data_IF_044520314804
#
_entry.id   IF_044520314804
#
_cell.length_a   1.000
_cell.length_b   1.000
_cell.length_c   1.000
_cell.angle_alpha   90.00
_cell.angle_beta   90.00
_cell.angle_gamma   90.00
#
_symmetry.space_group_name_H-M   'P 1'
#
loop_
_entity.id
_entity.type
_entity.pdbx_description
1 polymer ?
#
# COMPACT_ATOMS: atom_id res chain seq x y z
N UNK A 1 2.80 -13.94 3.71
CA UNK A 1 2.32 -14.83 2.14
C UNK A 1 1.49 -14.19 1.55
N UNK A 2 0.51 -13.69 1.77
CA UNK A 2 -0.65 -13.18 1.09
C UNK A 2 0.26 -12.10 0.11
N UNK A 3 1.02 -10.47 0.68
CA UNK A 3 1.66 -10.19 -0.06
C UNK A 3 2.64 -10.69 -1.53
N UNK A 4 2.95 -11.96 -1.62
CA UNK A 4 3.59 -12.65 -2.55
C UNK A 4 2.44 -13.00 -3.83
N UNK A 5 1.02 -13.00 -3.64
CA UNK A 5 0.64 -13.20 -4.75
C UNK A 5 0.26 -11.71 -5.73
N UNK A 6 -0.04 -10.49 -4.90
CA UNK A 6 0.33 -9.67 -5.86
C UNK A 6 1.65 -9.38 -6.98
N UNK A 7 2.64 -9.92 -6.10
CA UNK A 7 4.08 -9.18 -6.62
C UNK A 7 4.10 -10.42 -7.44
N UNK A 8 4.29 -11.02 -7.79
CA UNK A 8 4.53 -12.72 -8.49
C UNK A 8 3.18 -12.47 -9.83
N UNK A 9 1.97 -12.50 -9.38
CA UNK A 9 0.96 -12.28 -10.18
C UNK A 9 0.92 -11.21 -11.25
N UNK A 10 0.84 -10.03 -10.78
CA UNK A 10 0.85 -8.54 -11.37
C UNK A 10 2.08 -8.45 -12.02
N UNK A 11 3.57 -8.36 -11.51
CA UNK A 11 5.00 -8.84 -11.94
C UNK A 11 4.94 -9.60 -13.41
N UNK A 12 4.37 -10.65 -13.11
CA UNK A 12 4.41 -11.45 -14.60
C UNK A 12 3.28 -10.77 -15.33
N UNK A 13 2.47 -10.26 -15.35
CA UNK A 13 1.33 -10.04 -15.54
C UNK A 13 1.90 -8.08 -17.02
N UNK A 14 2.19 -7.47 -16.02
CA UNK A 14 1.95 -6.36 -16.27
C UNK A 14 2.85 -5.60 -16.13
N UNK A 15 4.06 -6.60 -15.34
CA UNK A 15 5.39 -5.78 -15.10
C UNK A 15 5.05 -5.11 -14.41
N UNK A 16 3.94 -4.95 -12.94
CA UNK A 16 3.89 -3.93 -11.98
C UNK A 16 5.16 -4.16 -11.05
N UNK A 17 5.73 -3.24 -10.63
CA UNK A 17 4.92 -1.70 -10.61
C UNK A 17 5.34 -0.84 -11.34
N UNK A 18 5.95 -0.85 -12.28
CA UNK A 18 6.13 0.10 -13.00
C UNK A 18 5.65 0.17 -14.22
N UNK A 19 4.44 -1.10 -14.28
CA UNK A 19 3.40 -0.18 -15.65
C UNK A 19 2.47 0.53 -14.56
N UNK A 20 2.64 0.82 -13.21
CA UNK A 20 1.80 1.98 -12.54
C UNK A 20 1.73 3.48 -13.64
N UNK A 21 3.25 3.61 -13.79
CA UNK A 21 3.56 4.74 -14.68
C UNK A 21 3.40 5.15 -15.72
N UNK A 22 2.69 4.13 -16.51
CA UNK A 22 2.30 3.93 -18.10
C UNK A 22 1.45 4.87 -18.08
N UNK A 23 1.76 5.35 -19.87
CA UNK A 23 0.46 6.80 -20.15
C UNK A 23 -0.80 5.82 -20.49
N UNK A 24 -2.18 6.22 -20.97
CA UNK A 24 -3.22 5.69 -20.69
C UNK A 24 -3.58 4.47 -21.89
N UNK A 25 -2.81 5.69 -23.02
CA UNK A 25 -2.77 4.88 -24.81
C UNK A 25 -1.91 3.67 -24.20
N UNK A 26 -0.98 3.15 -23.84
CA UNK A 26 -0.27 2.06 -22.91
C UNK A 26 -1.12 1.52 -21.97
N UNK A 27 -1.18 2.28 -21.44
CA UNK A 27 -1.89 1.33 -20.02
C UNK A 27 -2.95 0.38 -20.34
N UNK A 28 -4.38 1.20 -20.73
CA UNK A 28 -5.28 0.51 -21.09
C UNK A 28 -5.67 -0.89 -21.87
N UNK A 29 -4.36 -0.69 -22.92
CA UNK A 29 -4.74 -2.08 -23.71
C UNK A 29 -3.86 -3.38 -23.20
N UNK A 30 -3.15 -3.02 -22.33
CA UNK A 30 -2.38 -3.75 -21.41
C UNK A 30 -2.80 -4.20 -20.39
N UNK A 31 -3.83 -3.55 -19.47
CA UNK A 31 -5.34 -3.85 -18.90
C UNK A 31 -6.06 -5.06 -19.31
N UNK A 32 -6.84 -4.73 -20.79
CA UNK A 32 -7.91 -5.01 -21.11
C UNK A 32 -7.09 -6.98 -21.49
N UNK A 33 -6.10 -6.64 -22.11
CA UNK A 33 -5.11 -7.85 -22.33
C UNK A 33 -4.87 -8.86 -21.08
N UNK A 34 -4.71 -8.22 -20.08
CA UNK A 34 -4.57 -9.31 -18.71
C UNK A 34 -5.68 -9.16 -17.61
N UNK A 35 -6.70 -8.85 -17.93
CA UNK A 35 -7.98 -8.82 -17.14
C UNK A 35 -8.12 -9.62 -15.99
N UNK A 36 -8.19 -11.04 -16.55
CA UNK A 36 -8.00 -12.35 -15.14
C UNK A 36 -6.82 -12.02 -14.03
N UNK A 37 -5.91 -11.98 -14.57
CA UNK A 37 -4.54 -11.77 -13.55
C UNK A 37 -4.81 -9.94 -13.80
N UNK A 38 -5.43 -9.55 -13.47
CA UNK A 38 -5.46 -8.20 -12.52
C UNK A 38 -6.47 -8.32 -11.84
N UNK A 39 -7.29 -8.59 -11.92
CA UNK A 39 -8.43 -8.74 -10.98
C UNK A 39 -7.97 -10.18 -9.58
N UNK A 40 -7.14 -11.25 -10.02
CA UNK A 40 -6.22 -12.14 -9.40
C UNK A 40 -4.91 -11.45 -8.73
N UNK A 41 -4.50 -10.74 -8.93
CA UNK A 41 -3.79 -10.04 -8.06
C UNK A 41 -4.09 -9.11 -7.26
N UNK A 42 -5.22 -7.82 -8.02
CA UNK A 42 -5.57 -7.15 -7.14
C UNK A 42 -6.65 -7.00 -5.88
N UNK A 43 -7.38 -8.14 -5.81
CA UNK A 43 -7.74 -9.22 -4.98
C UNK A 43 -7.04 -9.79 -3.95
N UNK A 44 -6.09 -10.58 -4.08
CA UNK A 44 -4.51 -10.49 -3.26
C UNK A 44 -4.26 -9.71 -2.57
N UNK A 45 -3.72 -8.35 -3.35
CA UNK A 45 -3.92 -7.40 -2.46
C UNK A 45 -4.35 -5.96 -1.91
N UNK A 46 -6.19 -6.31 -2.17
CA UNK A 46 -6.81 -6.22 -1.06
C UNK A 46 -7.16 -6.97 0.06
N UNK A 47 -6.92 -8.25 -0.12
CA UNK A 47 -6.76 -9.00 1.05
C UNK A 47 -5.71 -8.30 2.03
N UNK A 48 -4.67 -8.05 1.19
CA UNK A 48 -3.63 -8.10 2.27
C UNK A 48 -3.92 -6.63 3.04
N UNK A 49 -4.90 -5.72 2.58
CA UNK A 49 -5.04 -4.60 3.34
C UNK A 49 -5.71 -4.43 4.48
N UNK A 50 -6.86 -5.89 3.58
CA UNK A 50 -8.01 -6.26 4.66
C UNK A 50 -7.55 -6.80 6.21
N UNK A 51 -6.52 -7.51 5.89
CA UNK A 51 -5.62 -8.30 7.00
C UNK A 51 -5.04 -7.46 7.91
N UNK A 52 -4.65 -6.22 7.60
CA UNK A 52 -3.91 -5.43 8.49
C UNK A 52 -4.99 -4.95 9.37
N UNK A 53 -6.01 -4.51 9.14
CA UNK A 53 -7.01 -3.99 10.55
C UNK A 53 -7.46 -5.35 11.47
N UNK A 54 -7.11 -6.42 11.65
CA UNK A 54 -7.12 -7.06 12.50
C UNK A 54 -5.72 -7.45 13.16
N UNK A 55 -4.86 -7.20 12.06
CA UNK A 55 -3.05 -7.04 12.72
C UNK A 55 -2.79 -6.02 13.58
N UNK A 56 -3.61 -5.04 13.14
CA UNK A 56 -3.64 -3.49 14.26
C UNK A 56 -3.90 -4.34 15.40
N UNK A 57 -5.43 -4.19 15.15
CA UNK A 57 -5.85 -4.68 16.04
C UNK A 57 -4.99 -5.69 17.27
N UNK A 58 -4.58 -6.87 16.75
CA UNK A 58 -3.65 -7.65 17.94
C UNK A 58 -2.41 -7.01 17.96
N UNK A 59 -2.03 -6.36 17.87
CA UNK A 59 -0.90 -5.57 18.02
C UNK A 59 -0.93 -4.36 19.29
N UNK A 60 -2.37 -3.85 18.90
CA UNK A 60 -2.87 -2.76 20.36
C UNK A 60 -3.14 -3.77 21.43
N UNK A 61 -3.85 -4.90 21.44
CA UNK A 61 -4.11 -5.47 22.44
C UNK A 61 -2.91 -5.95 22.95
N UNK A 62 -1.74 -6.44 22.22
CA UNK A 62 -0.16 -6.94 23.12
C UNK A 62 0.13 -6.44 23.38
N UNK A 63 0.38 -4.64 23.15
CA UNK A 63 1.04 -3.18 23.68
C UNK A 63 0.12 -3.09 24.57
N UNK A 64 -1.04 -3.37 25.24
CA UNK A 64 -1.81 -2.66 26.29
C UNK A 64 -1.42 -4.00 27.67
N UNK A 65 -1.25 -5.68 26.83
CA UNK A 65 -0.64 -6.28 27.99
C UNK A 65 0.54 -6.24 28.72
N UNK A 66 1.61 -5.66 27.83
CA UNK A 66 2.92 -4.96 27.70
C UNK A 66 2.62 -4.08 28.86
N UNK A 67 1.61 -3.87 29.43
CA UNK A 67 1.26 -1.81 29.97
C UNK A 67 1.88 -0.62 29.11
N UNK A 68 1.87 -0.85 27.78
CA UNK A 68 2.13 0.50 26.95
C UNK A 68 0.49 0.67 26.63
N UNK A 69 -0.07 1.94 27.69
CA UNK A 69 -0.95 2.09 27.34
C UNK A 69 -1.29 3.57 26.96
N UNK A 70 -2.77 4.33 26.91
CA UNK A 70 -3.15 5.39 26.78
C UNK A 70 -3.17 5.45 25.31
N UNK A 71 -3.29 7.18 25.12
CA UNK A 71 -3.60 7.92 23.58
C UNK A 71 -2.47 7.14 22.61
N UNK A 72 -0.89 6.74 22.83
CA UNK A 72 0.15 6.41 22.26
C UNK A 72 -0.64 4.97 21.78
N UNK A 73 -1.06 3.86 22.10
CA UNK A 73 -1.78 2.77 21.54
C UNK A 73 -2.87 3.04 20.65
N UNK A 74 -3.73 3.95 21.13
CA UNK A 74 -4.97 4.27 20.52
C UNK A 74 -4.85 4.99 19.06
N UNK A 75 -3.57 5.77 18.90
CA UNK A 75 -3.55 6.26 18.02
C UNK A 75 -2.70 5.65 17.02
N UNK A 76 -1.60 4.83 17.76
CA UNK A 76 -1.33 3.17 16.73
C UNK A 76 -2.10 2.98 16.05
N UNK A 77 -3.34 2.47 16.63
CA UNK A 77 -4.87 1.89 15.76
C UNK A 77 -5.06 2.33 14.99
N UNK A 78 -5.75 3.66 15.09
CA UNK A 78 -6.30 4.58 14.42
C UNK A 78 -5.78 5.04 12.95
N UNK A 79 -4.43 5.20 12.99
CA UNK A 79 -3.50 5.79 11.94
C UNK A 79 -3.60 3.86 11.31
N UNK A 80 -2.87 3.26 11.61
CA UNK A 80 -3.16 1.64 11.05
C UNK A 80 -4.38 0.79 10.04
N UNK A 81 -6.00 1.75 11.06
CA UNK A 81 -6.54 0.96 10.11
C UNK A 81 -6.95 2.16 9.53
N UNK A 82 -6.94 3.63 9.48
CA UNK A 82 -7.51 5.02 8.70
C UNK A 82 -5.78 3.92 7.20
N UNK A 83 -4.75 3.54 7.50
CA UNK A 83 -3.60 3.34 6.35
C UNK A 83 -4.65 2.16 5.47
N UNK A 84 -5.30 1.60 6.84
CA UNK A 84 -5.75 -0.09 5.56
C UNK A 84 -7.11 0.01 5.04
N UNK A 85 -7.78 1.45 5.22
CA UNK A 85 -9.13 1.65 4.79
C UNK A 85 -8.85 2.79 3.61
N UNK A 86 -7.52 3.50 3.59
CA UNK A 86 -7.01 4.50 2.47
C UNK A 86 -6.57 3.65 1.15
N UNK A 87 -5.21 2.69 1.68
CA UNK A 87 -5.63 1.42 0.99
C UNK A 87 -6.46 0.71 -0.14
N UNK A 88 -6.98 0.16 0.77
CA UNK A 88 -8.47 -0.62 0.34
C UNK A 88 -8.94 0.24 -0.84
N UNK A 89 -9.14 1.56 -0.84
CA UNK A 89 -9.64 2.83 -1.33
C UNK A 89 -9.12 3.10 -2.91
N UNK A 90 -8.00 3.26 -2.77
CA UNK A 90 -6.85 2.79 -3.52
C UNK A 90 -6.75 1.95 -4.81
N UNK A 91 -7.05 0.56 -3.90
CA UNK A 91 -6.81 -0.52 -4.52
C UNK A 91 -8.11 -1.10 -5.65
N UNK A 92 -9.15 -0.64 -5.01
CA UNK A 92 -10.69 -1.32 -5.23
C UNK A 92 -10.90 -0.10 -6.81
N UNK A 93 -10.13 0.43 -7.38
CA UNK A 93 -10.31 1.20 -8.41
C UNK A 93 -9.41 0.05 -9.76
N UNK A 94 -8.44 -0.21 -9.24
CA UNK A 94 -8.26 -1.26 -10.63
C UNK A 94 -8.83 -2.97 -10.13
N UNK A 95 -9.61 -3.01 -9.73
CA UNK A 95 -10.95 -4.09 -9.56
C UNK A 95 -12.45 -3.71 -10.48
N UNK A 96 -12.87 -2.25 -10.31
CA UNK A 96 -13.72 -1.76 -10.99
C UNK A 96 -13.67 -1.12 -11.75
N UNK A 97 -12.90 0.30 -11.82
CA UNK A 97 -12.93 1.24 -12.46
C UNK A 97 -11.92 1.00 -13.90
N UNK A 98 -10.95 0.46 -13.84
CA UNK A 98 -9.35 0.59 -14.42
C UNK A 98 -9.55 -0.77 -15.74
N UNK A 99 -10.60 -2.04 -15.44
CA UNK A 99 -11.05 -2.80 -16.45
C UNK A 99 -11.93 -2.19 -17.07
N UNK A 100 -12.82 -1.46 -16.74
CA UNK A 100 -14.35 -0.87 -17.04
C UNK A 100 -14.06 0.01 -17.94
N UNK A 101 -12.96 0.89 -17.83
CA UNK A 101 -12.14 1.60 -18.85
C UNK A 101 -11.58 0.89 -19.68
N UNK A 102 -10.67 0.24 -19.42
CA UNK A 102 -10.08 -0.34 -20.48
C UNK A 102 -10.54 -1.63 -21.10
N UNK A 103 -11.94 -1.76 -21.46
CA UNK A 103 -12.82 -2.40 -22.11
C UNK A 103 -13.43 -1.59 -22.73
N UNK A 104 -14.11 -0.26 -22.43
CA UNK A 104 -14.34 0.06 -23.56
C UNK A 104 -13.79 0.95 -24.80
N UNK A 105 -12.31 1.17 -24.03
CA UNK A 105 -11.40 1.41 -24.79
C UNK A 105 -11.25 0.84 -26.09
N UNK A 106 -10.69 -0.73 -25.78
CA UNK A 106 -10.44 -1.57 -26.62
C UNK A 106 -11.59 -1.71 -27.79
N UNK A 107 -12.92 -1.82 -26.52
CA UNK A 107 -14.45 -1.98 -27.94
C UNK A 107 -14.22 -0.58 -28.81
N UNK A 108 -13.94 0.47 -28.63
CA UNK A 108 -14.35 1.76 -29.49
C UNK A 108 -12.94 1.74 -30.71
N UNK A 109 -13.45 2.56 -32.14
CA UNK A 109 -12.89 2.81 -32.71
C UNK A 109 -12.39 4.27 -32.86
N UNK A 110 -13.81 5.01 -32.43
CA UNK A 110 -13.79 6.78 -32.66
C UNK A 110 -12.61 7.03 -31.62
N UNK A 111 -11.80 7.73 -32.04
CA UNK A 111 -10.21 8.38 -31.72
C UNK A 111 -10.76 9.65 -30.10
N UNK A 112 -12.13 10.27 -30.53
CA UNK A 112 -12.50 11.25 -29.43
C UNK A 112 -12.49 10.20 -28.56
N UNK A 113 -13.74 9.22 -28.52
CA UNK A 113 -14.18 8.61 -27.39
C UNK A 113 -12.82 8.01 -26.38
N UNK A 114 -11.66 7.47 -27.55
CA UNK A 114 -10.17 7.44 -26.77
C UNK A 114 -9.89 8.11 -26.47
N UNK A 115 -9.78 9.20 -26.60
CA UNK A 115 -8.99 10.15 -25.84
C UNK A 115 -9.81 10.35 -24.27
N UNK A 116 -11.30 10.80 -24.62
CA UNK A 116 -11.93 10.86 -23.22
C UNK A 116 -11.67 9.80 -22.06
N UNK A 117 -11.62 8.44 -22.83
CA UNK A 117 -11.32 7.47 -21.54
C UNK A 117 -10.02 7.75 -21.29
N UNK A 118 -8.76 7.85 -21.44
CA UNK A 118 -7.47 7.96 -21.53
C UNK A 118 -7.60 9.15 -20.35
N UNK A 119 -7.99 10.06 -20.66
CA UNK A 119 -8.51 11.05 -19.87
C UNK A 119 -8.64 11.01 -18.57
N UNK A 120 -9.97 10.28 -18.64
CA UNK A 120 -10.65 9.18 -17.36
C UNK A 120 -9.44 8.46 -16.51
N UNK A 121 -8.79 7.78 -16.98
CA UNK A 121 -8.37 6.87 -16.74
C UNK A 121 -6.74 7.76 -15.69
N UNK A 122 -6.46 8.44 -16.48
CA UNK A 122 -5.28 9.74 -16.07
C UNK A 122 -5.60 10.08 -14.71
N UNK A 123 -7.24 10.67 -14.94
CA UNK A 123 -7.20 11.44 -13.55
C UNK A 123 -8.14 10.28 -12.33
N UNK A 124 -8.18 9.51 -12.74
CA UNK A 124 -8.66 8.49 -11.81
C UNK A 124 -7.55 7.65 -11.12
N UNK A 125 -6.27 7.52 -11.89
CA UNK A 125 -5.38 6.87 -11.49
C UNK A 125 -4.43 7.62 -10.55
N UNK A 126 -4.70 9.06 -10.74
CA UNK A 126 -3.62 9.68 -10.22
C UNK A 126 -4.28 9.97 -8.98
N UNK A 127 -5.89 10.15 -8.71
CA UNK A 127 -6.92 10.91 -7.51
C UNK A 127 -6.59 9.25 -6.77
N UNK A 128 -7.24 8.38 -7.59
CA UNK A 128 -7.17 7.42 -6.45
C UNK A 128 -5.75 6.10 -6.17
N UNK A 129 -4.74 6.51 -6.74
CA UNK A 129 -3.67 6.70 -6.67
C UNK A 129 -3.24 6.79 -5.55
N UNK A 130 -3.21 8.38 -5.85
CA UNK A 130 -2.40 9.19 -4.74
C UNK A 130 -3.41 8.91 -3.22
N UNK A 131 -4.69 8.74 -3.27
CA UNK A 131 -5.89 7.89 -1.95
C UNK A 131 -5.01 6.81 -1.30
N UNK A 132 -4.78 5.63 -1.88
CA UNK A 132 -4.04 4.17 -1.92
C UNK A 132 -2.88 4.91 -1.25
N UNK A 133 -1.70 5.42 -2.32
CA UNK A 133 -0.05 5.27 -1.78
C UNK A 133 0.28 6.24 -1.22
N UNK A 134 -0.18 7.76 -1.59
CA UNK A 134 0.21 8.86 -0.93
C UNK A 134 -0.28 8.61 0.53
N UNK A 135 -1.09 8.80 0.26
CA UNK A 135 -2.38 8.69 1.77
C UNK A 135 -2.08 7.65 2.68
N UNK A 136 -2.47 6.25 1.96
CA UNK A 136 -2.60 5.17 2.93
C UNK A 136 -1.18 4.30 3.28
N UNK A 137 -0.62 4.67 2.17
CA UNK A 137 0.59 3.04 2.15
C UNK A 137 1.98 5.01 2.61
N UNK A 138 2.23 5.71 2.27
CA UNK A 138 3.07 6.11 2.74
C UNK A 138 2.76 7.32 4.15
N UNK A 139 2.08 8.04 4.11
CA UNK A 139 1.72 9.21 5.15
C UNK A 139 1.25 8.27 6.78
N UNK A 140 -0.58 8.05 6.16
CA UNK A 140 -0.49 6.67 7.66
C UNK A 140 -0.01 5.53 7.78
N UNK A 141 0.20 4.87 7.11
CA UNK A 141 1.41 3.88 7.62
C UNK A 141 2.92 4.60 8.31
N UNK A 142 3.59 5.04 7.48
CA UNK A 142 4.66 5.99 8.22
C UNK A 142 4.07 6.31 9.96
N UNK A 143 2.87 7.35 10.30
CA UNK A 143 2.40 7.56 11.71
C UNK A 143 2.32 6.27 12.01
N UNK A 144 1.62 5.17 11.38
CA UNK A 144 1.61 3.88 12.21
C UNK A 144 2.43 3.63 12.93
N UNK A 145 3.73 3.26 11.77
CA UNK A 145 4.86 2.53 11.65
C UNK A 145 5.82 3.58 13.08
N UNK A 146 5.56 4.95 12.65
CA UNK A 146 6.34 5.39 13.93
C UNK A 146 5.84 5.86 15.35
N UNK A 147 4.67 5.50 15.63
CA UNK A 147 4.00 5.04 16.85
C UNK A 147 3.80 3.82 17.47
N UNK A 148 4.05 2.69 16.22
CA UNK A 148 4.52 1.14 16.43
C UNK A 148 5.86 1.06 17.02
N UNK A 149 7.07 1.89 16.15
CA UNK A 149 7.91 1.89 17.17
C UNK A 149 7.76 2.13 18.53
N UNK A 150 7.82 2.97 18.85
CA UNK A 150 7.64 3.85 20.00
C UNK A 150 7.13 2.60 21.39
N UNK A 151 6.18 2.24 20.68
CA UNK A 151 5.41 1.03 21.43
C UNK A 151 6.07 -0.02 21.29
N UNK A 152 6.78 -0.51 20.68
CA UNK A 152 7.91 -1.96 20.47
C UNK A 152 8.74 -1.51 21.55
N UNK A 153 9.55 -0.48 21.58
CA UNK A 153 10.65 0.48 22.37
C UNK A 153 10.39 -0.12 23.63
N UNK A 154 8.88 0.44 24.25
CA UNK A 154 8.81 0.59 25.52
C UNK A 154 8.12 -0.69 26.18
N UNK A 155 7.95 -1.89 25.06
CA UNK A 155 7.76 -3.40 25.27
C UNK A 155 9.63 -4.19 25.59
N UNK A 156 10.13 -3.27 25.25
CA UNK A 156 12.02 -3.91 25.46
C UNK A 156 12.12 -4.42 23.87
N UNK A 157 11.42 -4.43 22.94
CA UNK A 157 11.51 -4.55 21.61
C UNK A 157 12.43 -3.84 20.74
N UNK A 158 13.20 -3.51 21.25
CA UNK A 158 14.49 -2.23 21.14
C UNK A 158 14.86 -2.12 18.97
N UNK A 159 15.03 -3.25 18.52
CA UNK A 159 15.78 -3.56 17.28
C UNK A 159 14.25 -3.37 16.75
N UNK A 160 12.95 -4.07 16.70
CA UNK A 160 11.95 -3.89 15.96
C UNK A 160 10.97 -2.27 16.01
N UNK A 161 11.43 -1.80 17.41
CA UNK A 161 11.42 -0.34 17.60
C UNK A 161 12.26 0.30 16.82
N UNK A 162 13.04 0.46 16.81
CA UNK A 162 14.27 1.42 15.72
C UNK A 162 14.05 1.27 14.24
N UNK A 163 13.94 0.44 13.96
CA UNK A 163 13.66 -0.36 12.42
C UNK A 163 12.27 0.06 11.89
N UNK A 164 11.20 0.18 13.00
CA UNK A 164 9.68 0.10 12.80
C UNK A 164 9.90 1.80 12.55
N UNK A 165 10.63 2.87 13.66
CA UNK A 165 10.71 3.92 13.63
C UNK A 165 11.37 4.36 12.41
N UNK A 166 12.52 4.26 12.02
CA UNK A 166 13.11 4.35 10.44
C UNK A 166 12.38 4.19 9.39
N UNK A 167 11.43 3.51 9.52
CA UNK A 167 10.70 2.86 8.43
C UNK A 167 9.87 4.30 7.87
N UNK A 168 9.17 4.46 9.59
CA UNK A 168 7.79 4.89 9.59
C UNK A 168 8.41 6.89 9.02
N UNK A 169 9.27 6.92 9.73
CA UNK A 169 10.11 8.50 9.06
C UNK A 169 10.20 7.85 7.53
N UNK A 170 10.65 7.52 7.37
CA UNK A 170 11.42 7.01 6.13
C UNK A 170 10.16 7.44 4.68
N UNK A 171 8.97 6.50 5.30
CA UNK A 171 7.48 6.45 4.68
C UNK A 171 6.83 8.17 4.53
N UNK A 172 7.00 8.31 6.05
CA UNK A 172 6.27 10.09 5.57
C UNK A 172 7.25 10.91 5.34
N UNK A 173 8.14 10.93 4.84
CA UNK A 173 8.75 11.48 4.05
C UNK A 173 9.16 11.32 2.71
N UNK A 174 8.78 10.22 2.57
CA UNK A 174 8.31 9.79 1.24
C UNK A 174 6.93 10.29 0.31
N UNK A 175 6.48 10.74 1.57
CA UNK A 175 5.04 11.54 1.41
C UNK A 175 5.19 12.72 0.82
N UNK A 176 5.77 13.05 0.95
CA UNK A 176 6.44 14.68 0.55
C UNK A 176 7.06 14.88 -0.56
N UNK A 177 7.31 13.78 -1.26
CA UNK A 177 7.64 13.64 -2.45
C UNK A 177 7.35 14.79 -3.83
N UNK A 178 5.76 15.20 -3.59
CA UNK A 178 5.20 16.16 -4.35
C UNK A 178 5.55 17.36 -4.31
N UNK A 179 6.61 17.38 -2.78
CA UNK A 179 7.17 18.96 -2.77
C UNK A 179 8.40 18.98 -3.22
N UNK A 180 9.38 17.62 -3.26
CA UNK A 180 10.83 17.81 -2.91
C UNK A 180 10.66 16.10 -3.74
N UNK A 181 10.67 16.33 -4.88
CA UNK A 181 10.93 15.02 -5.85
C UNK A 181 11.98 14.13 -5.66
N UNK A 182 13.01 14.87 -4.95
CA UNK A 182 14.63 13.61 -4.85
C UNK A 182 13.70 12.79 -4.05
N UNK A 183 13.08 12.71 -3.03
CA UNK A 183 12.60 12.20 -1.88
C UNK A 183 11.95 10.79 -2.48
N UNK A 184 11.47 10.95 -3.83
CA UNK A 184 10.93 9.51 -4.60
C UNK A 184 11.93 8.60 -4.52
N UNK A 185 13.11 8.65 -4.21
CA UNK A 185 14.12 7.55 -4.49
C UNK A 185 13.90 6.89 -3.15
N UNK A 186 13.44 7.31 -1.86
CA UNK A 186 12.56 6.48 -0.71
C UNK A 186 11.68 4.97 -1.77
N UNK A 187 10.86 5.65 -2.64
CA UNK A 187 10.07 4.43 -2.92
C UNK A 187 10.59 3.20 -3.42
N UNK A 188 11.76 2.79 -3.81
CA UNK A 188 12.12 2.10 -4.25
C UNK A 188 12.81 0.81 -3.06
N UNK A 189 13.16 1.56 -2.04
CA UNK A 189 13.88 1.37 -0.63
C UNK A 189 12.93 0.30 0.52
N UNK A 190 11.88 1.71 0.28
CA UNK A 190 10.87 1.09 1.68
C UNK A 190 10.01 -0.02 1.57
N UNK A 191 9.27 -0.90 0.60
CA UNK A 191 8.75 -2.06 0.28
C UNK A 191 9.25 -3.38 1.19
N UNK A 192 10.62 -3.30 0.05
CA UNK A 192 11.59 -4.18 0.28
C UNK A 192 12.43 -4.84 2.42
N UNK A 193 12.51 -3.45 2.67
CA UNK A 193 12.61 -2.82 3.63
C UNK A 193 11.12 -3.27 5.19
N UNK A 194 10.79 -2.83 4.53
CA UNK A 194 9.06 -2.89 5.67
C UNK A 194 9.15 -4.74 5.03
N UNK A 195 8.68 -4.94 4.35
CA UNK A 195 9.36 -6.58 3.99
C UNK A 195 9.94 -7.60 5.49
N UNK A 196 10.88 -6.62 5.23
CA UNK A 196 12.40 -7.67 5.99
C UNK A 196 12.10 -7.39 7.33
N UNK A 197 11.06 -6.14 7.87
CA UNK A 197 10.93 -6.18 9.12
C UNK A 197 9.94 -6.97 8.98
N UNK A 198 9.15 -6.64 8.51
CA UNK A 198 7.75 -8.00 8.87
C UNK A 198 8.06 -9.14 9.69
N UNK A 199 9.17 -9.32 8.64
CA UNK A 199 9.42 -10.60 8.88
C UNK A 199 10.12 -11.18 10.01
N UNK A 200 11.27 -10.08 10.29
CA UNK A 200 11.71 -9.75 11.94
C UNK A 200 10.53 -9.76 12.72
N UNK A 201 9.93 -8.95 12.78
CA UNK A 201 8.59 -8.80 13.92
C UNK A 201 7.68 -10.14 13.96
N UNK A 202 7.51 -10.97 13.07
CA UNK A 202 7.61 -12.37 12.59
C UNK A 202 7.85 -13.20 13.79
N UNK A 203 9.18 -13.03 13.69
CA UNK A 203 10.29 -14.11 14.16
C UNK A 203 10.74 -13.50 15.95
N UNK A 204 10.52 -12.32 16.01
CA UNK A 204 10.27 -11.71 17.38
C UNK A 204 9.45 -12.41 18.00
N UNK A 205 7.46 -12.37 17.94
CA UNK A 205 6.37 -12.93 18.11
C UNK A 205 6.61 -14.15 18.67
N UNK A 206 7.16 -14.87 17.75
CA UNK A 206 6.98 -16.32 17.86
C UNK A 206 8.13 -17.06 18.77
N UNK A 207 9.27 -16.23 19.49
CA UNK A 207 9.82 -16.26 20.47
C UNK A 207 9.31 -15.56 21.36
N UNK A 208 8.96 -14.49 21.32
CA UNK A 208 8.35 -14.56 22.78
C UNK A 208 6.99 -14.72 23.37
N UNK A 209 6.29 -14.89 22.21
CA UNK A 209 4.94 -15.27 22.73
C UNK A 209 4.43 -16.45 23.01
#
# INVERSE_FOLDING_TARGET
>A
MLFLVPITVLGQAIGWPASLRLPAAEALPLIARNAMALQVGYWGYLLTAVAMVPFVIALRRHALAHGVGGLLVDAMAAFGIAAAVLKTLGIVRWLIAMPALASLHAGTTDPALRLILEVNYTALNGYAGSVGELLGVQLFSGFWLVLLGVSLSRMGWRLNGLASLALGIGFVLNSLRTLAPELGLLSAALPPLGLAWLLMLAGTIWRKG
#
